data_IF_934206343494
#
_entry.id   IF_934206343494
#
_cell.length_a   1.000
_cell.length_b   1.000
_cell.length_c   1.000
_cell.angle_alpha   90.00
_cell.angle_beta   90.00
_cell.angle_gamma   90.00
#
_symmetry.space_group_name_H-M   'P 1'
#
loop_
_entity.id
_entity.type
_entity.pdbx_description
1 polymer ?
#
# COMPACT_ATOMS: atom_id res chain seq x y z
N UNK A 1 -3.42 -11.05 12.36
CA UNK A 1 -3.83 -10.07 13.45
C UNK A 1 -5.52 -10.57 13.73
N UNK A 2 -5.71 -11.53 14.28
CA UNK A 2 -6.77 -12.41 13.83
C UNK A 2 -7.83 -12.54 15.05
N UNK A 3 -7.14 -12.28 16.62
CA UNK A 3 -7.84 -12.59 17.44
C UNK A 3 -8.85 -12.03 17.92
N UNK A 4 -8.88 -10.74 17.91
CA UNK A 4 -10.21 -10.04 17.64
C UNK A 4 -11.44 -10.50 17.08
N UNK A 5 -11.27 -10.72 15.90
CA UNK A 5 -12.46 -11.44 14.93
C UNK A 5 -12.88 -12.42 15.39
N UNK A 6 -12.18 -13.56 15.86
CA UNK A 6 -12.14 -14.87 16.69
C UNK A 6 -12.96 -14.79 17.90
N UNK A 7 -12.69 -13.92 18.42
CA UNK A 7 -13.02 -13.45 20.53
C UNK A 7 -14.79 -12.94 20.03
N UNK A 8 -14.74 -12.19 18.76
CA UNK A 8 -16.04 -11.61 18.57
C UNK A 8 -17.52 -12.73 17.73
N UNK A 9 -16.56 -13.34 16.85
CA UNK A 9 -17.24 -14.70 16.44
C UNK A 9 -17.47 -15.64 17.35
N UNK A 10 -16.61 -15.94 18.41
CA UNK A 10 -16.67 -16.98 19.28
C UNK A 10 -18.42 -16.38 20.24
N UNK A 11 -17.81 -15.49 20.35
CA UNK A 11 -19.12 -15.02 21.37
C UNK A 11 -20.67 -14.98 20.85
N UNK A 12 -20.79 -14.42 19.34
CA UNK A 12 -21.86 -14.16 18.60
C UNK A 12 -22.31 -15.46 18.47
N UNK A 13 -21.69 -16.85 17.90
CA UNK A 13 -21.91 -17.98 17.56
C UNK A 13 -22.63 -18.60 18.50
N UNK A 14 -21.80 -18.52 19.71
CA UNK A 14 -22.51 -19.39 20.83
C UNK A 14 -23.36 -18.67 21.75
N UNK A 15 -23.26 -17.63 21.48
CA UNK A 15 -24.61 -16.53 22.05
C UNK A 15 -24.05 -16.02 24.01
N UNK A 16 -23.11 -16.44 23.93
CA UNK A 16 -22.44 -16.08 25.40
C UNK A 16 -21.67 -15.22 25.79
N UNK A 17 -21.29 -14.86 27.27
CA UNK A 17 -20.19 -14.08 27.28
C UNK A 17 -18.87 -13.78 27.40
N UNK A 18 -18.22 -12.76 27.42
CA UNK A 18 -16.60 -13.31 27.28
C UNK A 18 -16.57 -13.84 28.45
N UNK A 19 -16.66 -14.12 30.02
CA UNK A 19 -16.55 -14.87 30.75
C UNK A 19 -16.91 -16.27 30.72
N UNK A 20 -18.02 -16.39 29.76
CA UNK A 20 -18.39 -18.01 29.58
C UNK A 20 -17.93 -18.25 28.49
N UNK A 21 -17.37 -17.68 27.72
CA UNK A 21 -15.96 -18.13 26.37
C UNK A 21 -14.93 -18.65 27.06
N UNK A 22 -14.23 -17.96 28.03
CA UNK A 22 -12.99 -18.00 29.12
C UNK A 22 -12.73 -19.22 29.66
N UNK A 23 -14.08 -19.65 30.64
CA UNK A 23 -14.42 -21.12 30.90
C UNK A 23 -14.75 -22.02 30.06
N UNK A 24 -15.11 -21.92 28.86
CA UNK A 24 -14.89 -22.77 28.00
C UNK A 24 -13.70 -23.07 27.56
N UNK A 25 -12.79 -22.09 26.73
CA UNK A 25 -11.56 -22.14 26.48
C UNK A 25 -10.63 -22.76 27.17
N UNK A 26 -10.61 -22.85 29.07
CA UNK A 26 -10.07 -23.10 30.21
C UNK A 26 -8.98 -21.81 30.35
N UNK A 27 -8.97 -20.44 30.02
CA UNK A 27 -8.20 -19.49 30.25
C UNK A 27 -9.10 -18.18 30.78
N UNK A 28 -8.43 -17.20 31.59
CA UNK A 28 -8.94 -15.91 32.26
C UNK A 28 -9.61 -15.04 31.26
N UNK A 29 -10.80 -14.45 31.86
CA UNK A 29 -11.67 -13.18 30.83
C UNK A 29 -10.50 -12.45 30.59
N UNK A 30 -9.48 -12.21 31.45
CA UNK A 30 -8.11 -11.15 30.76
C UNK A 30 -7.47 -11.38 29.93
N UNK A 31 -7.34 -12.47 29.02
CA UNK A 31 -6.57 -13.65 28.20
C UNK A 31 -7.26 -12.77 26.96
N UNK A 32 -8.65 -13.23 27.40
CA UNK A 32 -10.13 -12.71 26.14
C UNK A 32 -10.07 -11.36 25.70
N UNK A 33 -9.93 -10.47 26.83
CA UNK A 33 -9.65 -9.06 26.76
C UNK A 33 -7.88 -8.39 25.74
N UNK A 34 -7.06 -9.44 25.88
CA UNK A 34 -5.79 -9.24 25.39
C UNK A 34 -6.12 -9.53 24.00
N UNK A 35 -6.50 -10.92 23.33
CA UNK A 35 -6.47 -11.20 22.67
C UNK A 35 -7.43 -10.11 21.48
N UNK A 36 -8.03 -9.51 22.33
CA UNK A 36 -9.12 -8.63 21.52
C UNK A 36 -8.31 -7.28 21.51
N UNK A 37 -7.46 -7.46 21.75
CA UNK A 37 -6.41 -6.04 21.94
C UNK A 37 -5.54 -6.49 20.88
N UNK A 38 -5.35 -7.27 20.64
CA UNK A 38 -4.24 -7.94 19.31
C UNK A 38 -3.17 -8.76 19.87
N UNK A 39 -3.35 -8.97 21.12
CA UNK A 39 -2.29 -9.73 21.42
C UNK A 39 -1.81 -11.39 20.58
N UNK A 40 -1.06 -11.57 20.87
CA UNK A 40 -0.84 -12.93 19.77
C UNK A 40 -1.34 -14.18 20.40
N UNK A 41 -2.64 -15.15 19.61
CA UNK A 41 -2.72 -16.20 19.89
C UNK A 41 -1.86 -17.15 19.70
N UNK A 42 -2.10 -18.13 20.31
CA UNK A 42 -1.11 -19.67 19.77
C UNK A 42 -2.02 -20.61 18.98
N UNK A 43 -1.51 -21.14 18.15
CA UNK A 43 -2.01 -21.49 16.70
C UNK A 43 -3.12 -23.25 17.74
N UNK A 44 -2.69 -23.18 18.63
CA UNK A 44 -3.68 -24.38 19.87
C UNK A 44 -4.80 -23.91 19.93
N UNK A 45 -4.49 -22.59 20.63
CA UNK A 45 -5.90 -21.76 20.62
C UNK A 45 -6.54 -21.56 19.32
N UNK A 46 -6.09 -20.62 18.68
CA UNK A 46 -7.12 -20.57 16.90
C UNK A 46 -7.62 -21.60 16.54
N UNK A 47 -7.07 -22.84 16.95
CA UNK A 47 -7.55 -23.96 16.22
C UNK A 47 -8.73 -24.36 17.41
N UNK A 48 -8.56 -24.14 18.52
CA UNK A 48 -9.96 -24.56 19.37
C UNK A 48 -10.75 -23.64 18.90
N UNK A 49 -10.60 -22.13 18.49
CA UNK A 49 -11.45 -21.16 18.14
C UNK A 49 -12.47 -21.48 17.11
N UNK A 50 -11.22 -21.98 15.94
CA UNK A 50 -12.23 -22.08 14.72
C UNK A 50 -12.65 -23.92 14.79
N UNK A 51 -12.74 -24.88 16.28
CA UNK A 51 -13.64 -25.85 16.14
C UNK A 51 -14.61 -25.28 16.93
N UNK A 52 -15.24 -24.04 17.77
CA UNK A 52 -16.21 -23.69 18.46
C UNK A 52 -16.94 -22.61 17.16
N UNK A 53 -16.06 -22.18 16.02
CA UNK A 53 -17.05 -20.93 15.15
C UNK A 53 -17.35 -21.81 14.30
N UNK A 54 -16.74 -22.87 13.91
CA UNK A 54 -16.76 -23.65 12.61
C UNK A 54 -16.76 -22.96 11.02
N UNK A 55 -15.88 -21.85 11.17
CA UNK A 55 -15.17 -21.59 9.93
C UNK A 55 -13.95 -22.15 8.75
N UNK A 56 -13.54 -23.31 9.49
CA UNK A 56 -13.08 -23.69 8.77
C UNK A 56 -11.34 -23.14 8.42
N UNK A 57 -11.02 -22.74 7.10
CA UNK A 57 -9.94 -22.38 6.75
C UNK A 57 -9.90 -20.83 6.54
N UNK A 58 -10.97 -20.30 6.35
CA UNK A 58 -11.56 -18.95 6.34
C UNK A 58 -10.88 -18.45 6.96
N UNK A 59 -10.79 -16.88 7.08
CA UNK A 59 -10.39 -15.65 7.87
C UNK A 59 -11.62 -15.68 8.60
N UNK A 60 -11.26 -15.34 9.83
CA UNK A 60 -12.48 -14.73 11.02
C UNK A 60 -12.57 -13.28 10.64
N UNK A 61 -11.86 -12.18 9.82
CA UNK A 61 -12.23 -10.70 9.54
C UNK A 61 -13.14 -11.20 8.39
N UNK A 62 -13.00 -12.07 7.34
CA UNK A 62 -13.90 -12.69 6.35
C UNK A 62 -15.05 -12.77 6.88
N UNK A 63 -15.25 -13.82 7.41
CA UNK A 63 -16.40 -14.46 8.12
C UNK A 63 -17.31 -13.62 8.80
N UNK A 64 -16.66 -12.09 9.51
CA UNK A 64 -17.49 -11.69 10.54
C UNK A 64 -18.04 -10.20 9.52
N UNK A 65 -17.04 -10.00 8.38
CA UNK A 65 -17.50 -9.10 7.35
C UNK A 65 -18.58 -9.61 6.56
N UNK A 66 -18.56 -10.82 5.96
CA UNK A 66 -19.80 -11.37 5.17
C UNK A 66 -21.09 -12.05 5.73
N UNK A 67 -20.88 -12.34 7.40
CA UNK A 67 -21.62 -12.37 8.22
C UNK A 67 -22.46 -13.98 7.90
N UNK A 68 -21.74 -14.93 7.47
CA UNK A 68 -21.56 -16.30 6.76
C UNK A 68 -20.54 -17.13 6.03
N UNK A 69 -19.95 -18.19 6.82
CA UNK A 69 -18.77 -18.83 5.83
C UNK A 69 -19.40 -19.04 4.45
N UNK A 70 -20.86 -19.34 3.79
CA UNK A 70 -20.97 -19.48 2.35
C UNK A 70 -20.97 -18.10 1.82
N UNK A 71 -21.10 -16.83 2.60
CA UNK A 71 -21.19 -15.50 1.80
C UNK A 71 -19.48 -15.62 1.59
N UNK A 72 -18.23 -15.81 2.99
CA UNK A 72 -17.12 -15.97 2.51
C UNK A 72 -16.57 -16.46 1.71
N UNK A 73 -17.12 -17.53 1.28
CA UNK A 73 -16.57 -18.12 0.10
C UNK A 73 -16.60 -17.41 -1.42
N UNK A 74 -18.12 -16.87 -1.47
CA UNK A 74 -18.44 -16.10 -2.32
C UNK A 74 -17.52 -15.11 -2.65
N UNK A 75 -17.44 -13.99 -1.60
CA UNK A 75 -16.71 -12.92 -1.83
C UNK A 75 -15.26 -13.08 -1.77
N UNK A 76 -14.59 -14.13 -1.40
CA UNK A 76 -13.52 -14.73 -1.31
C UNK A 76 -12.98 -14.91 -2.64
N UNK A 77 -13.31 -15.40 -3.62
CA UNK A 77 -13.90 -15.63 -4.73
C UNK A 77 -13.66 -14.39 -5.65
N UNK A 78 -14.73 -13.67 -5.68
CA UNK A 78 -15.18 -12.55 -6.16
C UNK A 78 -14.06 -11.17 -6.23
N UNK A 79 -13.16 -11.23 -5.02
CA UNK A 79 -12.52 -10.33 -4.22
C UNK A 79 -11.14 -11.20 -5.66
N UNK A 80 -10.56 -12.15 -5.64
CA UNK A 80 -9.26 -12.57 -6.40
C UNK A 80 -10.08 -12.71 -8.15
N UNK A 81 -10.89 -12.91 -8.09
CA UNK A 81 -11.19 -12.56 -9.38
C UNK A 81 -11.08 -10.45 -10.03
N UNK A 82 -11.48 -10.08 -9.47
CA UNK A 82 -11.54 -8.41 -9.64
C UNK A 82 -10.17 -8.55 -9.42
N UNK A 83 -8.92 -8.84 -8.62
CA UNK A 83 -7.43 -8.62 -8.80
C UNK A 83 -7.01 -9.41 -9.86
N UNK A 84 -7.03 -10.28 -10.40
CA UNK A 84 -6.87 -11.06 -11.61
C UNK A 84 -7.46 -10.26 -13.04
N UNK A 85 -8.41 -9.46 -12.55
CA UNK A 85 -8.74 -8.52 -13.92
C UNK A 85 -8.05 -7.03 -13.62
N UNK A 86 -7.62 -6.71 -12.44
CA UNK A 86 -7.22 -5.90 -12.31
C UNK A 86 -5.14 -6.04 -12.74
N UNK A 87 -4.86 -6.94 -12.80
CA UNK A 87 -3.76 -7.12 -13.05
C UNK A 87 -3.22 -7.07 -14.50
N UNK A 88 -4.48 -7.75 -15.16
CA UNK A 88 -4.96 -8.09 -16.83
C UNK A 88 -4.52 -7.05 -17.39
N UNK A 89 -5.07 -5.73 -16.64
CA UNK A 89 -5.13 -4.22 -17.09
C UNK A 89 -4.08 -3.50 -16.73
N UNK A 90 -3.30 -3.83 -16.20
CA UNK A 90 -2.19 -3.18 -15.64
C UNK A 90 -1.22 -2.49 -16.70
N UNK A 91 -0.94 -1.59 -16.74
CA UNK A 91 0.07 -0.69 -17.77
C UNK A 91 1.53 -0.67 -17.82
N UNK A 92 1.51 -0.89 -16.39
CA UNK A 92 3.10 -0.40 -15.51
C UNK A 92 4.70 -1.04 -16.34
N UNK A 93 4.24 -2.03 -16.51
CA UNK A 93 5.23 -2.74 -17.25
C UNK A 93 5.73 -3.89 -15.67
N UNK A 94 5.45 -3.73 -14.80
CA UNK A 94 5.58 -4.36 -13.35
C UNK A 94 4.42 -5.47 -13.11
N UNK A 95 4.77 -6.49 -12.61
CA UNK A 95 3.58 -7.95 -11.84
C UNK A 95 3.37 -7.25 -10.57
N UNK A 96 1.52 -6.77 -10.30
CA UNK A 96 1.49 -6.13 -9.00
C UNK A 96 1.45 -7.52 -7.98
N UNK A 97 2.53 -7.66 -7.37
CA UNK A 97 2.75 -9.03 -6.32
C UNK A 97 1.67 -8.60 -5.44
N UNK A 98 0.94 -8.34 -5.06
CA UNK A 98 -0.07 -7.76 -3.48
C UNK A 98 -1.47 -8.89 -4.17
N UNK A 99 -1.63 -8.58 -5.64
CA UNK A 99 -2.83 -8.92 -6.38
C UNK A 99 -2.88 -10.52 -6.72
N UNK A 100 -1.59 -10.96 -7.02
CA UNK A 100 -1.12 -12.31 -6.60
C UNK A 100 -1.88 -13.11 -5.66
N UNK A 101 -1.72 -12.60 -4.47
CA UNK A 101 -1.73 -12.96 -3.42
C UNK A 101 -1.46 -14.34 -2.81
N UNK A 102 0.12 -14.05 -3.28
CA UNK A 102 0.59 -16.04 -3.03
C UNK A 102 1.11 -15.97 -1.56
N UNK A 103 0.82 -14.77 -0.80
CA UNK A 103 0.90 -14.99 1.02
C UNK A 103 -0.03 -15.05 1.42
N UNK A 104 -1.42 -14.82 0.54
CA UNK A 104 -3.02 -15.24 1.22
C UNK A 104 -3.78 -13.99 2.45
N UNK A 105 -3.03 -12.94 1.87
CA UNK A 105 -3.14 -11.71 2.73
C UNK A 105 -4.30 -10.90 2.06
N UNK A 106 -4.34 -10.59 1.05
CA UNK A 106 -5.14 -9.85 -0.10
C UNK A 106 -6.29 -9.40 0.76
N UNK A 107 -7.30 -10.24 0.82
CA UNK A 107 -8.60 -10.32 1.18
C UNK A 107 -8.69 -9.39 2.39
N UNK A 108 -7.70 -9.58 3.74
CA UNK A 108 -7.86 -9.39 4.87
C UNK A 108 -7.28 -8.14 5.02
N UNK A 109 -6.21 -7.72 3.81
CA UNK A 109 -5.73 -6.36 3.68
C UNK A 109 -6.92 -5.16 3.30
N UNK A 110 -7.75 -6.09 2.32
CA UNK A 110 -8.69 -5.07 1.85
C UNK A 110 -9.87 -5.22 2.72
N UNK A 111 -10.19 -6.05 3.29
CA UNK A 111 -11.55 -5.28 4.59
C UNK A 111 -11.04 -4.07 5.21
N UNK A 112 -9.69 -4.67 5.40
CA UNK A 112 -9.51 -3.44 6.80
C UNK A 112 -9.10 -2.07 5.91
N UNK A 113 -8.58 -2.11 5.06
CA UNK A 113 -9.08 -0.79 4.53
C UNK A 113 -10.41 -0.41 4.25
N UNK A 114 -11.53 -1.17 3.82
CA UNK A 114 -13.16 -1.06 3.74
C UNK A 114 -13.65 -0.58 4.28
N UNK A 115 -13.01 -1.36 5.88
CA UNK A 115 -13.54 -1.70 7.35
C UNK A 115 -12.97 0.48 7.68
N UNK A 116 -11.71 0.81 7.59
CA UNK A 116 -10.82 1.83 7.99
C UNK A 116 -11.24 3.09 7.47
N UNK A 117 -11.97 3.12 5.69
CA UNK A 117 -12.69 3.87 4.62
C UNK A 117 -14.09 4.34 5.75
N UNK A 118 -14.58 3.42 6.74
CA UNK A 118 -15.79 3.23 6.82
C UNK A 118 -17.08 2.95 6.13
N UNK A 119 -16.68 2.05 4.80
CA UNK A 119 -17.26 1.32 4.05
C UNK A 119 -18.67 -0.07 4.82
N UNK A 120 -19.42 -0.13 5.14
CA UNK A 120 -20.61 -1.00 5.47
C UNK A 120 -19.83 -2.14 5.29
N UNK A 121 -19.68 -3.26 6.52
CA UNK A 121 -20.13 -4.46 5.79
C UNK A 121 -21.23 -5.28 5.01
N UNK A 122 -20.93 -5.84 3.88
CA UNK A 122 -21.95 -6.62 3.60
C UNK A 122 -23.25 -7.04 3.52
N UNK A 123 -22.97 -8.50 4.71
CA UNK A 123 -23.49 -9.21 5.45
C UNK A 123 -24.52 -10.14 4.46
N UNK A 124 -24.33 -10.08 3.25
CA UNK A 124 -25.16 -10.91 2.27
C UNK A 124 -24.51 -10.79 1.31
N UNK A 125 -24.17 -11.85 0.20
CA UNK A 125 -23.93 -12.05 -0.99
C UNK A 125 -24.68 -11.73 -2.24
N UNK A 126 -25.09 -10.68 -2.55
CA UNK A 126 -26.05 -10.58 -3.58
C UNK A 126 -25.90 -11.71 -4.96
N UNK A 127 -27.21 -11.65 -5.14
CA UNK A 127 -27.62 -13.04 -5.99
C UNK A 127 -26.77 -12.85 -7.18
N UNK A 128 -26.63 -11.39 -7.95
CA UNK A 128 -26.74 -10.64 -9.10
C UNK A 128 -25.21 -11.26 -9.44
N UNK A 129 -24.10 -11.01 -8.36
CA UNK A 129 -22.70 -11.72 -8.61
C UNK A 129 -22.63 -12.62 -8.35
N UNK A 130 -23.24 -14.05 -8.17
CA UNK A 130 -23.14 -15.08 -8.30
C UNK A 130 -22.18 -15.90 -9.57
N UNK A 131 -20.95 -15.55 -9.25
CA UNK A 131 -20.15 -16.25 -10.28
C UNK A 131 -19.81 -17.85 -11.07
N UNK A 132 -21.40 -18.24 -11.27
CA UNK A 132 -21.83 -19.53 -11.96
C UNK A 132 -21.05 -19.31 -13.14
N UNK A 133 -20.51 -20.74 -13.83
CA UNK A 133 -19.99 -20.52 -14.80
C UNK A 133 -20.81 -20.97 -16.31
N UNK A 134 -21.98 -20.45 -16.01
CA UNK A 134 -22.83 -20.05 -17.17
C UNK A 134 -23.00 -18.58 -17.28
N UNK A 135 -22.26 -17.43 -16.66
CA UNK A 135 -21.91 -15.90 -16.98
C UNK A 135 -20.79 -15.73 -17.84
N UNK A 136 -20.16 -16.68 -18.34
CA UNK A 136 -19.07 -16.73 -18.93
C UNK A 136 -19.48 -16.75 -20.61
N UNK A 137 -20.89 -16.41 -20.80
CA UNK A 137 -21.17 -16.30 -22.17
C UNK A 137 -21.65 -15.23 -22.14
N UNK A 138 -21.34 -14.14 -21.10
CA UNK A 138 -21.93 -12.70 -21.33
C UNK A 138 -21.36 -11.60 -20.41
N UNK A 139 -19.72 -12.02 -20.51
CA UNK A 139 -18.99 -10.39 -19.96
C UNK A 139 -18.72 -9.45 -19.91
N UNK A 140 -19.95 -8.37 -20.64
CA UNK A 140 -20.21 -7.22 -20.34
C UNK A 140 -21.67 -7.10 -19.69
N UNK A 141 -22.61 -7.74 -19.31
CA UNK A 141 -23.57 -8.07 -18.93
C UNK A 141 -22.94 -8.10 -17.43
N UNK A 142 -22.33 -9.09 -17.18
CA UNK A 142 -21.21 -9.30 -15.74
C UNK A 142 -20.86 -7.97 -15.20
N UNK A 143 -19.66 -7.14 -16.12
CA UNK A 143 -19.08 -6.03 -15.66
C UNK A 143 -20.29 -5.20 -15.09
N UNK A 144 -21.07 -5.05 -16.21
CA UNK A 144 -21.88 -3.94 -15.64
C UNK A 144 -22.82 -4.19 -13.85
N UNK A 145 -22.57 -5.39 -13.48
CA UNK A 145 -23.36 -6.00 -12.20
C UNK A 145 -22.09 -5.37 -11.62
N UNK A 146 -20.87 -6.09 -11.82
CA UNK A 146 -19.61 -5.53 -10.35
C UNK A 146 -19.65 -3.53 -10.54
N UNK A 147 -19.88 -3.14 -11.61
CA UNK A 147 -19.74 -1.23 -11.68
C UNK A 147 -20.83 -0.96 -11.03
N UNK A 148 -22.08 -1.70 -10.74
CA UNK A 148 -23.18 -1.46 -10.00
C UNK A 148 -23.68 -1.51 -8.89
N UNK A 149 -22.07 -2.41 -8.64
CA UNK A 149 -22.17 -2.79 -7.01
C UNK A 149 -21.26 -1.69 -6.09
N UNK A 150 -21.71 -1.16 -5.27
CA UNK A 150 -20.55 -0.36 -4.75
C UNK A 150 -19.34 -0.76 -4.19
N UNK A 151 -19.67 -2.32 -3.44
CA UNK A 151 -18.25 -2.97 -3.08
C UNK A 151 -17.42 -3.20 -4.34
N UNK A 152 -17.97 -3.54 -4.98
CA UNK A 152 -17.04 -4.39 -5.99
C UNK A 152 -16.53 -3.02 -6.89
N UNK A 153 -17.45 -2.29 -7.40
CA UNK A 153 -16.30 -1.19 -7.60
C UNK A 153 -15.50 -0.38 -7.19
N UNK A 154 -15.58 -0.15 -5.81
CA UNK A 154 -15.13 0.27 -4.76
C UNK A 154 -13.33 -0.51 -4.81
N UNK A 155 -13.54 -1.75 -4.84
CA UNK A 155 -12.38 -2.60 -4.09
C UNK A 155 -11.45 -2.98 -6.22
N UNK A 156 -12.57 -2.94 -7.17
CA UNK A 156 -12.03 -3.34 -8.42
C UNK A 156 -11.29 -1.40 -8.40
N UNK A 157 -11.60 -0.50 -8.30
CA UNK A 157 -10.92 0.66 -8.43
C UNK A 157 -9.44 0.65 -7.82
N UNK A 158 -9.72 0.21 -6.31
CA UNK A 158 -8.48 0.31 -5.19
C UNK A 158 -7.34 -0.60 -6.43
N UNK A 159 -8.06 -2.14 -6.47
CA UNK A 159 -7.10 -2.69 -7.02
C UNK A 159 -6.07 -2.04 -8.50
N UNK A 160 -7.00 -1.13 -9.22
CA UNK A 160 -6.50 -0.61 -10.54
C UNK A 160 -5.31 0.46 -10.05
N UNK A 161 -5.93 1.05 -9.01
CA UNK A 161 -4.94 2.29 -8.02
C UNK A 161 -3.71 1.98 -7.48
N UNK A 162 -4.02 0.34 -6.93
CA UNK A 162 -2.92 -0.43 -6.78
C UNK A 162 -1.53 -0.47 -7.85
N UNK A 163 -2.20 -1.14 -8.95
CA UNK A 163 -1.06 -1.10 -9.89
C UNK A 163 -0.10 -0.10 -9.99
N UNK A 164 -0.52 1.19 -9.91
CA UNK A 164 -0.25 1.73 -10.55
C UNK A 164 1.14 3.03 -9.49
N UNK A 165 0.50 2.75 -8.29
CA UNK A 165 1.31 2.98 -6.71
C UNK A 165 1.96 1.66 -7.07
N UNK A 166 1.88 0.67 -7.26
CA UNK A 166 3.10 -0.69 -6.67
C UNK A 166 4.10 -0.59 -8.07
N UNK A 167 3.89 0.08 -9.55
CA UNK A 167 4.18 0.54 -10.70
C UNK A 167 5.50 1.06 -10.20
N UNK A 168 4.65 2.07 -9.40
CA UNK A 168 6.16 3.42 -9.06
C UNK A 168 6.41 3.03 -7.65
N UNK A 169 6.42 2.24 -7.00
CA UNK A 169 7.05 1.75 -5.84
C UNK A 169 8.30 0.93 -6.19
N UNK A 170 8.22 -0.50 -6.98
CA UNK A 170 8.89 -1.13 -7.82
C UNK A 170 9.48 -0.39 -8.68
N UNK A 171 9.46 0.70 -9.21
CA UNK A 171 10.65 1.49 -10.61
C UNK A 171 11.85 2.23 -9.78
N UNK A 172 11.31 2.95 -8.39
CA UNK A 172 11.62 4.00 -7.84
C UNK A 172 12.35 4.04 -6.27
N UNK A 173 11.21 3.11 -5.43
CA UNK A 173 11.26 3.06 -3.95
C UNK A 173 11.93 1.89 -3.70
N UNK A 174 11.62 0.55 -4.07
CA UNK A 174 11.84 -0.57 -3.55
C UNK A 174 13.16 -1.24 -3.97
N UNK A 175 13.96 -0.37 -4.94
CA UNK A 175 15.38 -0.75 -4.61
C UNK A 175 16.46 -0.05 -3.62
N UNK A 176 15.53 1.21 -2.96
CA UNK A 176 15.97 1.99 -1.86
C UNK A 176 15.59 1.00 -0.51
N UNK A 177 14.80 0.50 -0.22
CA UNK A 177 14.04 -0.40 0.61
C UNK A 177 14.89 -1.77 1.07
N UNK A 178 15.54 -2.13 -0.02
CA UNK A 178 15.51 -3.54 -0.16
C UNK A 178 17.01 -2.94 0.03
N UNK A 179 17.84 -2.06 0.03
CA UNK A 179 19.50 -1.47 0.07
C UNK A 179 20.02 -1.20 1.45
N UNK A 180 20.67 -2.40 1.46
CA UNK A 180 21.59 -2.96 2.89
C UNK A 180 22.46 -2.15 3.51
N UNK A 181 22.79 -1.04 2.61
CA UNK A 181 23.70 0.36 3.47
C UNK A 181 22.48 1.66 3.70
N UNK A 182 21.49 1.63 3.29
CA UNK A 182 20.47 2.00 4.32
C UNK A 182 19.41 1.15 5.15
N UNK A 183 19.28 1.58 6.24
CA UNK A 183 19.12 0.67 7.44
C UNK A 183 17.33 1.07 7.88
N UNK A 184 16.67 0.92 6.41
CA UNK A 184 15.32 1.04 6.13
C UNK A 184 14.58 -0.17 7.42
N UNK A 185 15.09 -1.28 7.58
CA UNK A 185 14.67 -2.06 8.44
C UNK A 185 14.43 -1.81 10.07
N UNK A 186 15.19 -0.59 10.60
CA UNK A 186 15.29 -0.35 11.57
C UNK A 186 14.59 1.24 11.98
N UNK A 187 13.97 1.88 10.80
CA UNK A 187 12.83 2.92 10.71
C UNK A 187 11.57 2.68 10.20
N UNK A 188 10.77 3.92 10.41
CA UNK A 188 9.61 3.60 9.90
C UNK A 188 9.18 3.43 8.35
N UNK A 189 9.89 3.81 7.45
CA UNK A 189 10.38 3.51 6.30
C UNK A 189 9.80 2.40 5.76
N UNK A 190 9.86 1.19 6.92
CA UNK A 190 9.99 0.06 6.71
C UNK A 190 8.34 -0.55 6.11
N UNK A 191 7.32 0.39 6.54
CA UNK A 191 5.88 -0.05 6.17
C UNK A 191 5.94 0.44 5.28
N UNK A 192 6.45 1.05 4.29
CA UNK A 192 6.03 1.54 2.84
C UNK A 192 5.56 0.62 2.20
N UNK A 193 5.72 -0.28 2.02
CA UNK A 193 5.89 -1.48 0.90
C UNK A 193 4.50 -2.69 1.68
N UNK A 194 4.08 -2.95 3.22
CA UNK A 194 2.84 -3.15 3.31
C UNK A 194 1.82 -2.52 3.61
N UNK A 195 2.23 -1.31 3.06
CA UNK A 195 1.17 -0.42 3.57
C UNK A 195 0.26 0.06 1.84
N UNK A 196 1.30 -0.03 0.97
CA UNK A 196 0.03 0.16 -0.20
C UNK A 196 -1.03 0.14 -0.65
N UNK A 197 -1.80 -1.07 -0.86
CA UNK A 197 -3.34 -0.64 -0.69
C UNK A 197 -4.04 0.66 -0.13
N UNK A 198 -3.41 0.61 1.00
CA UNK A 198 -3.87 2.12 1.87
C UNK A 198 -3.67 3.25 1.22
N UNK A 199 -2.49 3.22 0.60
CA UNK A 199 -2.15 4.38 -0.36
C UNK A 199 -3.08 4.40 -1.75
N UNK A 200 -3.11 3.23 -2.21
CA UNK A 200 -3.61 3.10 -3.89
C UNK A 200 -5.81 3.48 -3.40
N UNK A 201 -6.37 3.33 -1.63
CA UNK A 201 -7.24 4.09 -1.33
C UNK A 201 -7.37 5.39 -1.36
N UNK A 202 -6.17 5.81 -1.38
CA UNK A 202 -6.15 6.98 -1.10
C UNK A 202 -6.23 7.90 -2.57
N UNK A 203 -6.28 7.40 -3.31
CA UNK A 203 -6.17 7.74 -4.85
C UNK A 203 -7.23 7.92 -5.77
N UNK A 204 -8.20 6.83 -5.19
CA UNK A 204 -9.81 6.52 -6.04
C UNK A 204 -10.49 7.45 -5.42
N UNK A 205 -11.99 7.99 -6.31
CA UNK A 205 -12.69 9.00 -5.64
C UNK A 205 -14.27 8.24 -4.87
N UNK A 206 -14.14 8.79 -4.09
CA UNK A 206 -15.46 7.69 -2.94
C UNK A 206 -16.46 8.59 -2.70
N UNK A 207 -17.68 8.29 -2.70
CA UNK A 207 -18.77 9.19 -1.92
C UNK A 207 -18.63 9.42 -0.77
N UNK A 208 -18.61 10.54 0.13
CA UNK A 208 -18.48 10.16 1.27
C UNK A 208 -19.56 9.55 2.44
N UNK A 209 -20.72 9.77 1.74
CA UNK A 209 -21.69 9.19 2.56
C UNK A 209 -21.60 7.91 2.68
N UNK A 210 -20.93 7.08 1.56
CA UNK A 210 -20.82 5.25 1.83
C UNK A 210 -19.31 5.22 2.20
N UNK A 211 -18.57 6.16 2.46
CA UNK A 211 -17.39 5.52 3.31
C UNK A 211 -16.99 6.89 3.85
N UNK A 212 -17.62 6.69 5.51
CA UNK A 212 -17.91 8.10 6.36
C UNK A 212 -16.66 8.56 7.19
N UNK A 213 -15.55 7.87 6.69
CA UNK A 213 -14.66 8.05 7.29
C UNK A 213 -13.21 8.20 6.23
N UNK A 214 -13.14 8.25 4.97
CA UNK A 214 -12.67 8.58 4.30
C UNK A 214 -11.74 9.75 4.07
N UNK A 215 -12.23 11.14 4.39
CA UNK A 215 -11.13 12.02 4.43
C UNK A 215 -10.07 12.23 5.76
N UNK A 216 -10.65 11.38 6.83
CA UNK A 216 -9.78 10.80 7.78
C UNK A 216 -8.63 9.92 7.53
N UNK A 217 -9.15 8.72 7.18
CA UNK A 217 -8.10 7.94 6.40
C UNK A 217 -7.12 8.57 5.45
N UNK A 218 -7.59 9.45 4.74
CA UNK A 218 -6.66 9.96 3.38
C UNK A 218 -5.68 10.78 4.05
N UNK A 219 -6.00 11.53 5.59
CA UNK A 219 -5.37 12.49 5.49
C UNK A 219 -4.17 11.68 6.72
N UNK A 220 -4.57 10.41 7.27
CA UNK A 220 -4.07 9.64 7.91
C UNK A 220 -2.41 8.92 7.26
N UNK A 221 -2.92 8.22 6.15
CA UNK A 221 -2.43 7.87 5.35
C UNK A 221 -1.65 8.61 4.20
N UNK A 222 -1.59 9.61 3.81
CA UNK A 222 -0.85 10.83 3.55
C UNK A 222 0.37 11.05 4.00
N UNK A 223 -0.13 11.38 5.48
CA UNK A 223 1.15 11.87 6.69
C UNK A 223 1.80 10.79 6.82
N UNK A 224 1.34 9.37 6.88
CA UNK A 224 1.97 8.57 7.48
C UNK A 224 3.77 8.11 6.23
N UNK A 225 3.31 8.51 4.79
CA UNK A 225 3.55 8.11 3.99
C UNK A 225 4.36 9.47 3.38
N UNK A 226 4.16 10.47 3.52
CA UNK A 226 5.09 11.72 3.60
C UNK A 226 6.10 11.77 4.66
N UNK A 227 6.02 10.71 5.68
CA UNK A 227 7.18 11.00 6.42
C UNK A 227 8.10 9.63 6.33
N UNK A 228 7.33 8.62 5.91
CA UNK A 228 8.35 7.55 5.73
C UNK A 228 9.11 7.88 4.42
N UNK A 229 8.12 8.27 3.50
CA UNK A 229 9.39 8.93 2.40
C UNK A 229 10.51 10.06 2.61
N UNK A 230 10.06 10.78 3.20
CA UNK A 230 11.17 11.70 3.64
C UNK A 230 12.01 10.88 4.53
N UNK A 231 11.93 9.88 5.37
CA UNK A 231 13.16 9.24 6.27
C UNK A 231 13.67 8.68 4.87
N UNK A 232 13.05 7.88 4.24
CA UNK A 232 14.12 7.25 3.10
C UNK A 232 14.68 8.39 2.26
N UNK A 233 14.03 9.78 1.79
CA UNK A 233 14.75 10.46 1.01
C UNK A 233 16.19 10.80 2.29
N UNK A 234 16.22 10.94 3.08
CA UNK A 234 17.04 11.29 4.15
C UNK A 234 17.79 10.81 3.86
N UNK A 235 17.73 9.39 4.46
CA UNK A 235 18.78 8.18 4.24
C UNK A 235 19.33 7.47 2.93
N UNK A 236 18.83 8.05 1.78
CA UNK A 236 19.57 7.74 0.77
C UNK A 236 20.74 9.07 0.22
N UNK A 237 20.24 10.68 0.49
CA UNK A 237 20.40 11.37 0.57
C UNK A 237 21.93 11.18 1.67
N UNK A 238 22.27 11.04 2.65
CA UNK A 238 23.47 10.45 3.68
C UNK A 238 24.10 9.44 3.50
N UNK A 239 23.24 8.87 2.58
CA UNK A 239 24.60 7.33 1.64
C UNK A 239 25.21 8.16 0.39
N UNK A 240 24.59 9.29 -0.21
CA UNK A 240 25.15 9.71 -1.57
C UNK A 240 24.42 8.80 -2.63
N UNK A 241 23.36 7.84 -2.24
CA UNK A 241 22.55 7.58 -3.52
C UNK A 241 21.51 8.36 -3.84
N UNK A 242 21.95 8.52 -5.15
CA UNK A 242 21.07 9.33 -5.93
C UNK A 242 19.55 8.90 -6.29
N UNK A 243 18.55 9.40 -5.67
CA UNK A 243 17.19 9.15 -6.62
C UNK A 243 16.82 9.39 -7.83
N UNK A 244 16.13 8.62 -8.25
CA UNK A 244 15.77 8.69 -9.61
C UNK A 244 14.58 9.53 -10.28
N UNK A 245 13.91 9.82 -9.21
CA UNK A 245 12.00 10.40 -9.34
C UNK A 245 12.01 10.97 -7.84
N UNK A 246 11.47 12.05 -7.78
CA UNK A 246 10.41 12.62 -6.87
C UNK A 246 10.02 11.27 -5.78
N UNK A 247 10.09 10.76 -5.10
CA UNK A 247 9.16 10.00 -4.04
C UNK A 247 8.02 10.20 -3.68
N UNK A 248 8.31 11.66 -3.52
CA UNK A 248 6.39 12.35 -2.46
C UNK A 248 5.53 12.15 -4.02
N UNK A 249 6.13 11.87 -5.30
CA UNK A 249 4.97 11.49 -5.97
C UNK A 249 4.09 10.44 -5.75
N UNK A 250 4.21 9.20 -5.08
CA UNK A 250 3.54 8.21 -4.66
C UNK A 250 2.48 8.55 -3.58
N UNK A 251 2.60 10.38 -2.99
CA UNK A 251 2.15 11.07 -2.14
C UNK A 251 0.85 11.88 -2.93
N UNK A 252 1.04 12.52 -3.63
CA UNK A 252 0.56 13.90 -4.28
C UNK A 252 0.14 13.59 -5.43
N UNK A 253 1.23 12.81 -6.51
CA UNK A 253 0.02 12.52 -7.67
C UNK A 253 -1.04 11.50 -7.93
N UNK A 254 -1.35 11.46 -8.77
CA UNK A 254 -2.68 10.89 -9.50
C UNK A 254 -2.22 9.40 -9.63
N UNK A 255 -3.11 8.56 -9.86
CA UNK A 255 -2.74 6.81 -10.35
C UNK A 255 -2.02 6.74 -11.40
N UNK A 256 -2.82 7.37 -12.36
CA UNK A 256 -2.46 7.77 -13.78
C UNK A 256 -1.04 7.99 -13.86
N UNK A 257 -1.20 8.93 -13.28
CA UNK A 257 0.55 9.67 -13.02
C UNK A 257 1.46 9.40 -12.52
N UNK A 258 1.48 8.16 -11.84
CA UNK A 258 2.60 7.10 -11.48
C UNK A 258 2.35 6.16 -11.97
N UNK A 259 1.38 5.60 -12.93
CA UNK A 259 1.86 4.60 -13.64
C UNK A 259 2.28 5.48 -14.93
N UNK A 260 2.27 6.10 -15.66
CA UNK A 260 3.06 6.37 -16.59
C UNK A 260 4.54 6.68 -16.44
N UNK A 261 4.54 7.33 -14.94
CA UNK A 261 6.36 7.06 -14.34
C UNK A 261 6.48 6.38 -14.74
N UNK A 262 6.08 4.64 -14.12
CA UNK A 262 6.43 3.40 -13.78
C UNK A 262 6.66 2.84 -15.29
N UNK A 263 5.71 3.36 -16.34
CA UNK A 263 5.65 2.85 -17.59
C UNK A 263 7.21 3.48 -18.49
N UNK A 264 7.61 4.54 -17.84
CA UNK A 264 8.59 5.15 -18.71
C UNK A 264 9.63 4.74 -18.42
N UNK A 265 9.78 4.00 -16.91
CA UNK A 265 10.69 3.36 -16.42
C UNK A 265 11.45 2.17 -17.01
N UNK A 266 10.06 1.13 -17.43
CA UNK A 266 10.08 -0.24 -17.51
C UNK A 266 10.72 -0.37 -19.00
N UNK A 267 10.73 0.34 -19.67
CA UNK A 267 10.66 0.88 -21.14
C UNK A 267 12.78 1.71 -20.42
N UNK A 268 13.32 1.58 -19.78
CA UNK A 268 14.26 2.04 -19.17
C UNK A 268 14.55 4.09 -20.24
N UNK A 269 13.60 4.90 -20.13
CA UNK A 269 13.63 6.15 -20.48
C UNK A 269 13.95 7.15 -19.42
N UNK A 270 14.20 6.28 -18.47
CA UNK A 270 14.24 7.19 -17.12
C UNK A 270 15.94 6.85 -16.88
N UNK A 271 15.87 5.41 -17.64
CA UNK A 271 17.74 4.99 -16.74
C UNK A 271 19.20 6.12 -16.33
N UNK A 272 19.03 7.17 -17.18
CA UNK A 272 20.09 8.08 -16.48
C UNK A 272 19.38 9.02 -16.13
N UNK A 273 18.23 9.70 -15.43
CA UNK A 273 17.60 9.97 -15.12
C UNK A 273 17.96 10.55 -13.34
N UNK A 274 18.26 11.73 -13.16
CA UNK A 274 18.75 12.20 -11.92
C UNK A 274 17.82 13.11 -11.00
N UNK A 275 17.18 12.61 -9.97
CA UNK A 275 16.38 13.37 -9.54
C UNK A 275 17.10 15.19 -8.69
N UNK A 276 17.14 16.05 -8.97
CA UNK A 276 17.79 17.32 -8.23
C UNK A 276 18.23 17.60 -7.28
N UNK A 277 17.17 17.21 -6.45
CA UNK A 277 17.35 17.32 -4.87
C UNK A 277 18.76 17.12 -3.81
N UNK A 278 19.25 15.75 -4.19
CA UNK A 278 20.31 14.97 -3.77
C UNK A 278 21.14 15.77 -4.54
N UNK A 279 21.66 16.50 -5.45
CA UNK A 279 22.43 17.15 -5.90
C UNK A 279 22.75 18.33 -5.81
N UNK A 280 21.66 19.05 -5.01
CA UNK A 280 21.96 20.47 -5.10
C UNK A 280 22.65 20.84 -3.84
N UNK A 281 22.72 19.68 -3.36
CA UNK A 281 24.02 19.57 -1.70
C UNK A 281 25.15 19.77 -2.01
N UNK A 282 25.33 18.57 -2.77
CA UNK A 282 26.99 18.03 -3.80
C UNK A 282 26.81 19.07 -4.54
N UNK A 283 26.34 20.29 -5.10
CA UNK A 283 26.56 21.34 -6.05
C UNK A 283 27.18 22.35 -5.35
N UNK A 284 26.16 22.37 -4.45
CA UNK A 284 26.36 23.79 -3.27
C UNK A 284 28.10 22.96 -2.51
N UNK A 285 28.33 22.03 -2.22
CA UNK A 285 29.27 21.25 -1.66
C UNK A 285 30.48 21.98 -2.58
N UNK A 286 30.84 21.52 -3.80
CA UNK A 286 31.15 21.44 -4.76
C UNK A 286 31.92 23.47 -4.96
N UNK A 287 30.60 23.81 -5.20
CA UNK A 287 31.19 25.32 -5.50
C UNK A 287 31.92 25.88 -4.19
N UNK A 288 31.20 25.32 -2.72
CA UNK A 288 32.39 25.42 -1.71
C UNK A 288 33.56 24.88 -1.69
N UNK A 289 33.77 23.81 -2.04
CA UNK A 289 35.30 23.54 -2.35
C UNK A 289 35.85 24.31 -3.67
N UNK A 290 35.64 24.83 -4.36
CA UNK A 290 35.80 25.78 -5.80
C UNK A 290 36.60 27.02 -5.01
N UNK A 291 35.20 27.30 -3.88
CA UNK A 291 35.23 28.89 -3.36
C UNK A 291 36.77 29.32 -2.66
N UNK A 292 37.18 27.53 -2.09
CA UNK A 292 38.30 28.04 -1.25
C UNK A 292 39.53 27.22 -2.01
N UNK A 293 39.20 26.73 -3.00
CA UNK A 293 40.64 26.13 -3.95
C UNK A 293 41.17 26.88 -4.95
N UNK A 294 40.12 27.57 -5.23
CA UNK A 294 40.21 28.70 -6.94
C UNK A 294 40.91 29.69 -6.04
N UNK A 295 41.11 30.40 -5.39
CA UNK A 295 41.58 31.59 -4.72
C UNK A 295 43.68 31.00 -4.25
N UNK A 296 42.99 29.68 -3.65
CA UNK A 296 45.15 29.03 -3.91
C UNK A 296 45.62 28.79 -4.70
N UNK A 297 44.96 28.27 -6.18
CA UNK A 297 45.15 28.15 -7.21
C UNK A 297 45.75 29.23 -8.14
N UNK A 298 44.80 30.39 -7.78
CA UNK A 298 45.34 31.53 -8.76
C UNK A 298 46.35 32.36 -8.33
N UNK A 299 46.25 32.00 -6.65
CA UNK A 299 47.79 32.54 -5.92
C UNK A 299 48.82 32.32 -6.66
N UNK A 300 49.02 31.02 -6.36
CA UNK A 300 50.38 29.90 -7.12
C UNK A 300 50.34 30.36 -8.57
N UNK A 301 49.57 30.50 -9.03
CA UNK A 301 49.57 30.76 -10.94
C UNK A 301 50.14 32.39 -10.85
N UNK A 302 49.88 32.85 -9.87
CA UNK A 302 50.48 34.25 -9.72
C UNK A 302 49.12 35.29 -11.20
N UNK A 303 47.84 34.48 -10.96
CA UNK A 303 46.84 35.27 -11.70
C UNK A 303 46.14 36.51 -11.00
N UNK A 304 46.29 37.35 -11.14
CA UNK A 304 45.74 38.52 -10.07
C UNK A 304 44.59 39.51 -11.13
N UNK A 305 44.80 39.49 -12.47
CA UNK A 305 43.71 40.31 -13.54
C UNK A 305 41.60 39.22 -13.91
N UNK A 306 41.73 37.92 -13.05
CA UNK A 306 40.48 37.14 -13.63
C UNK A 306 39.72 37.82 -13.81
N UNK A 307 38.58 37.57 -14.89
CA UNK A 307 37.37 38.28 -14.85
C UNK A 307 36.20 37.64 -15.16
N UNK A 308 35.55 36.65 -14.75
CA UNK A 308 34.43 36.04 -15.13
C UNK A 308 33.39 36.61 -15.94
N UNK A 309 33.64 35.89 -17.69
CA UNK A 309 32.86 36.01 -18.49
C UNK A 309 31.14 35.22 -18.67
N UNK A 310 30.42 36.26 -18.32
CA UNK A 310 29.04 35.97 -18.10
C UNK A 310 28.44 35.28 -19.44
N UNK A 311 29.40 36.03 -20.43
CA UNK A 311 28.31 35.28 -22.47
C UNK A 311 28.54 33.49 -21.87
N UNK A 312 29.28 33.09 -21.74
CA UNK A 312 29.43 31.45 -21.80
C UNK A 312 28.44 31.07 -20.84
N UNK A 313 28.25 31.76 -19.48
CA UNK A 313 27.29 31.35 -18.70
C UNK A 313 25.52 31.09 -18.49
N UNK A 314 24.96 31.57 -19.79
CA UNK A 314 23.64 31.90 -19.94
C UNK A 314 23.06 30.42 -21.23
N UNK A 315 22.69 29.54 -20.95
CA UNK A 315 22.06 28.11 -21.44
C UNK A 315 20.78 28.44 -21.99
N UNK A 316 21.00 28.54 -23.77
CA UNK A 316 19.88 28.88 -24.70
C UNK A 316 19.56 30.18 -25.33
N UNK A 317 20.31 30.30 -26.39
CA UNK A 317 19.43 31.28 -27.43
C UNK A 317 18.36 30.98 -28.59
#
# INVERSE_FOLDING_TARGET
>A
MNGEYFVRLAVHTLKCTQKDLANQLGVSSTQISKWKKGEHMSTDMEKKFRDITQIGHYSPQLVEWTGSVENAEKWDRLIHFLAQQAMEDSETGYITRPLTDEDGFLVEETIDVLNRIGFPSPLSFPKELNIDGKNADHKEAFWEVIENNAHCSVINDIYHALNDVYGFYIAYVDELVQDDDLDVYSSEAINIQSSLISLAACKIEIDTPIASNIKQFRYKVQKDYENWLNQLKMMAFRAGIPLRAELLDMVYNTADQLSVAAEAESFDFNKSRIHPDIYMNEILTGMRIIHQVLPLIMQKLEITDFKLDETDLRVGK
#
